data_IF_468227872470
#
_entry.id   IF_468227872470
#
_cell.length_a   1.000
_cell.length_b   1.000
_cell.length_c   1.000
_cell.angle_alpha   90.00
_cell.angle_beta   90.00
_cell.angle_gamma   90.00
#
_symmetry.space_group_name_H-M   'P 1'
#
loop_
_entity.id
_entity.type
_entity.pdbx_description
1 polymer ?
#
# COMPACT_ATOMS: atom_id res chain seq x y z
N UNK A 1 26.16 76.87 -37.44
CA UNK A 1 27.33 76.44 -36.72
C UNK A 1 26.65 75.92 -35.65
N UNK A 2 26.13 75.34 -35.14
CA UNK A 2 25.62 74.32 -33.57
C UNK A 2 26.71 73.03 -33.46
N UNK A 3 27.44 73.16 -32.59
CA UNK A 3 28.09 71.73 -32.11
C UNK A 3 27.38 71.56 -31.33
N UNK A 4 26.50 70.41 -30.75
CA UNK A 4 25.80 69.90 -29.99
C UNK A 4 26.36 68.08 -29.72
N UNK A 5 26.82 67.95 -28.21
CA UNK A 5 28.04 66.46 -28.39
C UNK A 5 26.46 66.07 -27.59
N UNK A 6 26.18 64.96 -28.11
CA UNK A 6 25.02 63.80 -27.86
C UNK A 6 25.86 63.02 -27.02
N UNK A 7 25.73 62.54 -25.12
CA UNK A 7 26.30 61.12 -24.70
C UNK A 7 25.49 60.49 -25.06
N UNK A 8 25.69 59.38 -25.18
CA UNK A 8 24.50 58.02 -24.74
C UNK A 8 25.30 57.47 -23.74
N UNK A 9 24.07 57.36 -22.84
CA UNK A 9 24.67 56.31 -21.64
C UNK A 9 23.81 54.99 -21.98
N UNK A 10 24.32 53.70 -22.17
CA UNK A 10 23.79 52.41 -22.66
C UNK A 10 23.31 51.90 -20.91
N UNK A 11 22.54 52.17 -20.44
CA UNK A 11 21.85 50.59 -19.48
C UNK A 11 21.84 49.04 -19.80
N UNK A 12 22.80 48.83 -19.23
CA UNK A 12 22.43 47.87 -19.36
C UNK A 12 21.90 47.14 -18.20
N UNK A 13 20.74 46.75 -18.11
CA UNK A 13 19.64 46.16 -17.22
C UNK A 13 20.09 44.42 -17.37
N UNK A 14 20.84 44.34 -16.27
CA UNK A 14 21.43 42.70 -15.83
C UNK A 14 19.93 42.01 -15.64
N UNK A 15 19.33 41.37 -15.76
CA UNK A 15 18.04 40.51 -15.57
C UNK A 15 19.00 39.23 -14.50
N UNK A 16 19.00 39.37 -13.26
CA UNK A 16 19.08 37.97 -12.67
C UNK A 16 17.57 37.40 -12.66
N UNK A 17 17.23 36.55 -13.17
CA UNK A 17 16.38 35.72 -13.14
C UNK A 17 17.21 34.63 -11.86
N UNK A 18 16.50 35.00 -11.09
CA UNK A 18 16.09 34.25 -10.01
C UNK A 18 15.70 32.68 -10.16
N UNK A 19 16.17 31.62 -10.41
CA UNK A 19 15.25 30.21 -10.79
C UNK A 19 14.91 29.72 -9.45
N UNK A 20 14.21 29.81 -9.31
CA UNK A 20 13.60 29.03 -7.59
C UNK A 20 14.20 27.42 -7.85
N UNK A 21 15.11 26.95 -6.95
CA UNK A 21 15.35 25.90 -6.92
C UNK A 21 14.27 24.80 -6.28
N UNK A 22 13.51 23.99 -7.84
CA UNK A 22 12.59 23.45 -6.67
C UNK A 22 13.30 22.33 -6.00
N UNK A 23 13.02 22.87 -4.25
CA UNK A 23 13.36 21.99 -3.30
C UNK A 23 13.17 20.84 -3.35
N UNK A 24 13.58 19.51 -3.72
CA UNK A 24 13.15 18.14 -3.41
C UNK A 24 12.16 17.85 -2.71
N UNK A 25 11.41 17.30 -2.96
CA UNK A 25 10.13 16.99 -1.66
C UNK A 25 10.90 16.64 -0.32
N UNK A 26 10.55 16.29 0.84
CA UNK A 26 11.41 15.53 1.87
C UNK A 26 10.91 14.18 1.68
N UNK A 27 11.91 13.31 1.94
CA UNK A 27 11.95 11.94 1.97
C UNK A 27 10.56 11.17 3.00
N UNK A 28 9.89 9.98 2.18
CA UNK A 28 9.02 9.55 2.93
C UNK A 28 9.29 9.40 4.20
N UNK A 29 8.72 9.56 5.38
CA UNK A 29 9.13 8.99 7.09
C UNK A 29 8.17 7.64 7.26
N UNK A 30 8.77 6.74 7.55
CA UNK A 30 8.08 5.52 8.65
C UNK A 30 7.35 6.05 9.23
N UNK A 31 6.06 5.35 9.53
CA UNK A 31 5.24 5.40 10.74
C UNK A 31 5.79 4.35 11.76
N UNK A 32 6.36 5.25 12.92
CA UNK A 32 6.94 4.16 14.26
C UNK A 32 5.32 3.50 14.90
N UNK A 33 4.87 2.59 14.52
CA UNK A 33 3.78 1.43 15.02
C UNK A 33 4.23 1.17 16.70
N UNK A 34 3.34 1.61 17.47
CA UNK A 34 4.27 1.44 18.90
C UNK A 34 2.61 0.58 19.73
N UNK A 35 1.82 0.43 18.88
CA UNK A 35 0.76 -0.65 19.57
C UNK A 35 -0.40 -1.29 17.91
N UNK A 36 -0.42 -2.40 18.56
CA UNK A 36 -1.77 -3.02 17.48
C UNK A 36 -2.85 -4.22 18.53
N UNK A 37 -3.86 -3.55 18.60
CA UNK A 37 -4.60 -4.36 18.84
C UNK A 37 -5.04 -5.89 17.58
N UNK A 38 -4.79 -6.99 18.16
CA UNK A 38 -5.31 -8.13 16.91
C UNK A 38 -6.77 -8.66 17.53
N UNK A 39 -7.69 -8.76 16.87
CA UNK A 39 -8.86 -9.22 16.26
C UNK A 39 -8.93 -10.88 15.75
N UNK A 40 -9.79 -11.44 16.16
CA UNK A 40 -9.49 -13.20 15.12
C UNK A 40 -10.18 -12.72 13.78
N UNK A 41 -10.48 -11.94 13.44
CA UNK A 41 -11.47 -11.91 11.91
C UNK A 41 -10.33 -11.03 11.06
N UNK A 42 -9.35 -11.08 11.46
CA UNK A 42 -8.14 -10.47 10.54
C UNK A 42 -7.91 -9.17 10.68
N UNK A 43 -8.85 -8.44 11.13
CA UNK A 43 -8.49 -6.85 11.65
C UNK A 43 -7.39 -6.82 12.89
N UNK A 44 -6.35 -5.58 12.40
CA UNK A 44 -5.53 -4.75 13.76
C UNK A 44 -5.81 -3.19 13.67
N UNK A 45 -5.88 -2.83 15.36
CA UNK A 45 -5.86 -1.38 14.73
C UNK A 45 -4.20 -1.06 15.11
N UNK A 46 -4.59 -0.16 14.58
CA UNK A 46 -2.86 0.13 14.55
C UNK A 46 -2.52 1.75 15.38
N UNK A 47 -2.26 1.74 16.44
CA UNK A 47 -1.20 3.32 16.79
C UNK A 47 0.52 3.19 16.37
N UNK A 48 0.30 4.26 15.30
CA UNK A 48 2.28 4.49 15.41
C UNK A 48 2.06 6.23 15.32
N UNK A 49 3.02 6.63 15.63
CA UNK A 49 3.89 7.81 16.07
C UNK A 49 4.31 8.45 14.81
N UNK A 50 4.90 9.95 14.81
CA UNK A 50 5.81 10.39 13.73
C UNK A 50 5.95 11.50 14.46
N UNK A 51 7.17 12.02 14.71
CA UNK A 51 8.22 13.08 15.18
C UNK A 51 8.35 14.18 14.32
N UNK A 52 8.25 15.15 14.13
CA UNK A 52 8.22 16.38 13.55
C UNK A 52 9.95 16.79 13.24
N UNK A 53 10.10 16.65 11.80
CA UNK A 53 11.50 16.90 11.80
C UNK A 53 11.29 18.70 12.24
N UNK A 54 13.27 19.11 12.81
CA UNK A 54 12.94 20.09 13.13
C UNK A 54 13.19 21.49 11.64
N UNK A 55 12.71 22.58 12.06
CA UNK A 55 12.44 23.46 10.73
C UNK A 55 11.79 22.89 9.65
N UNK A 56 10.82 21.81 9.76
CA UNK A 56 10.09 21.22 8.57
C UNK A 56 8.49 21.37 8.68
N UNK A 57 8.13 22.19 7.66
CA UNK A 57 6.73 22.49 7.62
C UNK A 57 5.55 21.54 6.72
N UNK A 58 6.83 20.50 6.28
CA UNK A 58 6.10 19.80 5.09
C UNK A 58 6.70 17.94 5.85
N UNK A 59 5.52 17.39 5.62
CA UNK A 59 5.78 15.39 6.10
C UNK A 59 5.09 14.80 5.57
N UNK A 60 6.26 13.96 5.25
CA UNK A 60 5.86 12.86 4.41
C UNK A 60 5.46 11.81 5.10
N UNK A 61 4.18 10.77 5.48
CA UNK A 61 4.21 9.55 6.03
C UNK A 61 3.62 8.81 5.35
N UNK A 62 4.51 7.65 5.11
CA UNK A 62 4.27 6.09 4.29
C UNK A 62 3.35 5.77 5.62
N UNK A 63 2.44 4.90 4.86
CA UNK A 63 1.15 3.92 5.74
C UNK A 63 1.66 2.86 5.33
N UNK A 64 2.24 2.15 6.48
CA UNK A 64 2.42 0.62 6.15
C UNK A 64 1.09 -0.47 5.95
N UNK A 65 -0.12 0.11 5.68
CA UNK A 65 -1.14 -0.92 5.15
C UNK A 65 -2.52 -0.16 4.99
N UNK A 66 -2.96 -0.69 4.38
CA UNK A 66 -4.27 0.37 4.05
C UNK A 66 -5.24 0.21 4.90
N UNK A 67 -5.70 1.47 5.60
CA UNK A 67 -6.76 1.54 6.45
C UNK A 67 -8.18 0.94 6.00
N UNK A 68 -8.98 0.39 6.21
CA UNK A 68 -10.84 -0.08 6.10
C UNK A 68 -11.48 1.74 5.99
N UNK A 69 -12.48 1.64 5.43
CA UNK A 69 -13.15 2.84 5.39
C UNK A 69 -14.00 3.29 6.58
N UNK A 70 -13.38 4.78 6.04
CA UNK A 70 -13.70 5.81 7.56
C UNK A 70 -13.03 5.21 9.14
N UNK A 71 -12.12 4.53 8.99
CA UNK A 71 -10.93 3.80 9.99
C UNK A 71 -9.95 4.82 9.96
N UNK A 72 -9.43 6.29 9.72
CA UNK A 72 -8.36 6.25 9.82
C UNK A 72 -8.55 8.22 10.09
N UNK A 73 -7.68 7.93 11.44
CA UNK A 73 -7.53 9.17 12.18
C UNK A 73 -5.95 9.77 12.50
N UNK A 74 -6.06 11.33 12.26
CA UNK A 74 -4.86 11.86 12.75
C UNK A 74 -4.61 12.72 13.95
N UNK A 75 -4.18 12.66 15.09
CA UNK A 75 -4.08 13.03 16.32
C UNK A 75 -2.33 14.10 16.30
N UNK A 76 -2.91 15.70 17.10
CA UNK A 76 -1.65 15.89 17.31
C UNK A 76 -2.00 17.41 18.30
N UNK A 77 -0.88 17.50 19.08
CA UNK A 77 -1.14 18.38 20.33
C UNK A 77 -1.53 19.39 20.01
N UNK A 78 -2.39 20.33 21.05
CA UNK A 78 -2.72 21.79 20.41
C UNK A 78 -1.93 22.75 20.44
N UNK A 79 -0.33 22.50 20.29
CA UNK A 79 0.38 23.82 19.62
C UNK A 79 1.24 22.80 18.40
N UNK A 80 0.42 22.21 17.56
CA UNK A 80 0.55 21.75 16.15
C UNK A 80 -0.16 22.35 15.69
N UNK A 81 0.42 23.18 14.17
CA UNK A 81 -1.10 23.87 13.24
C UNK A 81 -0.63 22.93 12.13
N UNK A 82 -1.75 22.24 11.91
CA UNK A 82 -1.85 21.26 11.12
C UNK A 82 -2.66 22.42 9.46
N UNK A 83 -2.42 22.58 8.72
CA UNK A 83 -3.02 23.26 7.65
C UNK A 83 -3.53 22.35 6.68
N UNK A 84 -2.85 21.16 6.56
CA UNK A 84 -3.52 19.65 5.36
C UNK A 84 -2.96 18.87 5.65
N UNK A 85 -4.01 17.50 5.50
CA UNK A 85 -3.57 16.31 4.82
C UNK A 85 -4.03 15.73 4.05
N UNK A 86 -2.68 15.46 3.01
CA UNK A 86 -3.54 14.83 1.71
C UNK A 86 -2.90 13.70 1.28
N UNK A 87 -3.83 12.48 0.89
CA UNK A 87 -3.12 11.26 0.50
C UNK A 87 -2.40 11.46 -0.85
N UNK A 88 -1.22 10.93 -0.62
CA UNK A 88 -0.59 11.00 -2.52
C UNK A 88 -0.36 9.18 -2.57
N UNK A 89 -0.61 8.71 -3.54
CA UNK A 89 0.02 7.59 -4.55
C UNK A 89 1.34 7.64 -5.16
N UNK A 90 2.36 7.30 -4.44
CA UNK A 90 3.64 7.36 -4.96
C UNK A 90 4.23 5.83 -5.38
N UNK A 91 5.08 5.89 -6.26
CA UNK A 91 5.33 4.84 -7.00
C UNK A 91 6.61 5.04 -6.63
N UNK A 92 6.92 4.12 -5.93
CA UNK A 92 8.37 3.50 -5.03
C UNK A 92 9.19 2.71 -5.76
N UNK A 93 10.63 2.63 -6.15
CA UNK A 93 10.93 1.60 -6.67
C UNK A 93 11.33 0.42 -5.16
N UNK A 94 11.03 -0.53 -5.38
CA UNK A 94 11.89 -1.95 -4.57
C UNK A 94 12.51 -2.45 -5.27
N UNK A 95 13.88 -3.00 -4.67
CA UNK A 95 14.58 -3.89 -5.77
C UNK A 95 14.38 -5.31 -5.05
N UNK A 96 14.31 -5.98 -5.87
CA UNK A 96 14.33 -7.40 -5.34
C UNK A 96 14.88 -8.64 -7.09
N UNK A 97 15.74 -9.59 -6.11
CA UNK A 97 16.58 -10.12 -6.70
C UNK A 97 15.75 -10.73 -7.87
N UNK A 98 16.20 -11.08 -9.17
CA UNK A 98 15.84 -11.38 -10.55
C UNK A 98 16.10 -12.91 -10.29
N UNK A 99 15.19 -13.47 -10.41
CA UNK A 99 14.86 -15.45 -10.43
C UNK A 99 14.49 -15.81 -11.83
N UNK A 100 14.69 -14.85 -12.87
CA UNK A 100 14.52 -15.14 -13.74
C UNK A 100 15.51 -14.99 -15.15
N UNK A 101 15.64 -15.37 -16.07
CA UNK A 101 16.73 -14.83 -17.53
C UNK A 101 16.16 -13.34 -17.97
N UNK A 102 14.83 -13.72 -18.21
CA UNK A 102 13.69 -12.02 -18.64
C UNK A 102 13.94 -11.00 -17.10
N UNK A 103 14.09 -11.13 -16.02
CA UNK A 103 14.11 -10.39 -14.83
C UNK A 103 15.72 -10.07 -14.96
N UNK A 104 16.65 -11.06 -15.29
CA UNK A 104 18.31 -10.71 -15.16
C UNK A 104 18.53 -9.72 -16.77
N UNK A 105 17.70 -9.96 -17.50
CA UNK A 105 17.89 -9.15 -18.80
C UNK A 105 17.43 -7.77 -18.60
N UNK A 106 16.38 -7.85 -18.08
CA UNK A 106 15.63 -6.47 -17.39
C UNK A 106 16.42 -5.59 -16.36
N UNK A 107 17.09 -6.03 -16.07
CA UNK A 107 18.35 -5.08 -14.76
C UNK A 107 19.24 -4.84 -15.35
N UNK A 108 19.95 -5.45 -16.60
CA UNK A 108 20.90 -5.01 -17.34
C UNK A 108 20.82 -4.10 -18.67
N UNK A 109 19.75 -3.32 -18.82
CA UNK A 109 19.64 -2.34 -19.93
C UNK A 109 20.43 -1.60 -19.45
N UNK A 110 21.06 -0.76 -20.90
CA UNK A 110 22.33 -0.41 -21.06
C UNK A 110 23.47 -1.24 -20.93
N UNK A 111 23.73 -2.51 -21.09
CA UNK A 111 24.91 -3.61 -20.44
C UNK A 111 25.45 -4.22 -21.96
N UNK A 112 26.59 -4.37 -22.18
CA UNK A 112 26.74 -6.14 -23.15
C UNK A 112 26.61 -7.08 -22.85
N UNK A 113 25.81 -7.85 -23.43
CA UNK A 113 25.62 -8.91 -23.04
C UNK A 113 25.83 -9.91 -24.30
N UNK A 114 26.32 -11.25 -23.91
CA UNK A 114 26.10 -12.19 -25.32
C UNK A 114 25.05 -13.42 -24.47
N UNK A 115 23.54 -13.04 -25.60
CA UNK A 115 22.72 -13.93 -25.01
C UNK A 115 22.28 -15.29 -26.00
N UNK A 116 22.20 -15.93 -26.03
CA UNK A 116 21.92 -17.19 -26.37
C UNK A 116 20.46 -18.00 -26.67
N UNK A 117 20.02 -18.17 -28.09
CA UNK A 117 18.81 -18.53 -28.04
C UNK A 117 18.90 -20.19 -28.84
N UNK A 118 19.21 -21.24 -27.96
CA UNK A 118 19.33 -22.51 -28.74
C UNK A 118 20.58 -22.12 -29.09
N UNK A 119 20.84 -22.66 -30.64
CA UNK A 119 21.87 -22.64 -31.58
C UNK A 119 22.39 -20.92 -31.82
N UNK A 120 21.43 -20.25 -31.87
CA UNK A 120 21.48 -18.87 -32.32
C UNK A 120 22.41 -18.30 -31.27
N UNK A 121 23.23 -17.35 -31.16
CA UNK A 121 24.07 -16.51 -30.52
C UNK A 121 24.05 -15.16 -31.18
N UNK A 122 23.52 -14.71 -29.73
CA UNK A 122 23.58 -12.46 -30.21
C UNK A 122 24.38 -12.08 -29.51
N UNK A 123 25.28 -11.02 -29.89
CA UNK A 123 25.96 -9.91 -29.12
C UNK A 123 25.76 -8.36 -29.21
N UNK A 124 25.61 -7.90 -28.34
CA UNK A 124 25.36 -6.64 -28.38
C UNK A 124 25.30 -5.99 -26.48
N UNK A 125 24.75 -4.61 -27.12
CA UNK A 125 24.14 -4.03 -25.97
C UNK A 125 22.30 -3.66 -25.88
N UNK A 126 21.89 -4.28 -24.53
CA UNK A 126 20.90 -4.34 -24.31
C UNK A 126 20.21 -2.87 -24.08
N UNK A 127 19.33 -2.54 -25.31
CA UNK A 127 19.26 -1.17 -25.40
C UNK A 127 17.31 -0.64 -24.64
N UNK A 128 16.36 -2.21 -24.69
CA UNK A 128 15.41 -1.80 -24.02
C UNK A 128 14.54 -2.58 -23.47
N UNK A 129 13.62 -3.45 -22.86
CA UNK A 129 13.18 -3.98 -22.28
C UNK A 129 11.96 -3.39 -22.00
N UNK A 130 10.99 -4.15 -22.76
CA UNK A 130 9.74 -3.32 -22.78
C UNK A 130 8.81 -4.13 -21.10
N UNK A 131 7.74 -3.46 -21.20
CA UNK A 131 7.06 -3.20 -19.60
C UNK A 131 5.40 -3.93 -20.59
N UNK A 132 5.00 -4.30 -19.29
CA UNK A 132 3.30 -4.44 -19.81
C UNK A 132 2.62 -3.33 -19.59
N UNK A 133 1.64 -3.33 -20.47
CA UNK A 133 0.75 -2.04 -20.91
C UNK A 133 -0.28 -1.81 -19.83
N UNK A 134 -0.28 -0.94 -18.71
CA UNK A 134 -1.10 -1.13 -18.16
C UNK A 134 -2.58 -0.64 -18.76
N UNK A 135 -3.33 -1.19 -18.65
CA UNK A 135 -4.61 -0.51 -19.01
C UNK A 135 -4.99 1.18 -18.38
N UNK A 136 -4.91 2.13 -19.71
CA UNK A 136 -5.16 3.47 -19.37
C UNK A 136 -6.61 3.71 -18.38
N UNK A 137 -6.02 3.89 -16.95
CA UNK A 137 -6.91 3.89 -15.79
C UNK A 137 -7.71 5.00 -16.32
N UNK A 138 -7.52 6.25 -17.34
CA UNK A 138 -8.39 7.25 -17.32
C UNK A 138 -9.45 7.09 -18.18
N UNK A 139 -10.41 5.80 -18.21
CA UNK A 139 -11.50 5.62 -18.59
C UNK A 139 -12.40 6.22 -16.83
N UNK A 140 -12.66 7.65 -16.42
CA UNK A 140 -13.64 8.01 -15.84
C UNK A 140 -15.24 7.51 -15.29
N UNK A 141 -15.23 6.46 -16.35
CA UNK A 141 -16.53 5.74 -16.70
C UNK A 141 -16.22 4.66 -17.19
N UNK A 142 -16.19 3.10 -16.13
CA UNK A 142 -16.37 1.78 -16.91
C UNK A 142 -17.20 2.01 -17.71
N UNK A 143 -17.26 1.31 -19.06
CA UNK A 143 -18.21 1.09 -19.88
C UNK A 143 -19.63 0.57 -19.37
N UNK A 144 -20.60 1.15 -19.44
CA UNK A 144 -22.27 0.50 -18.95
C UNK A 144 -22.07 -1.20 -19.15
N UNK A 145 -21.74 -1.84 -17.87
CA UNK A 145 -22.08 -3.22 -18.10
C UNK A 145 -23.69 -3.12 -18.46
N UNK A 146 -24.23 -4.17 -19.71
CA UNK A 146 -25.05 -4.53 -20.11
C UNK A 146 -26.19 -4.76 -19.04
N UNK A 147 -27.28 -4.04 -18.95
CA UNK A 147 -28.66 -4.65 -17.90
C UNK A 147 -29.18 -5.74 -18.40
N UNK A 148 -28.27 -7.19 -17.37
CA UNK A 148 -28.82 -8.34 -17.84
C UNK A 148 -28.37 -9.07 -16.67
N UNK A 149 -29.20 -10.61 -16.56
CA UNK A 149 -28.38 -11.00 -15.61
C UNK A 149 -26.76 -11.33 -15.06
N UNK A 150 -26.21 -10.89 -14.46
CA UNK A 150 -24.38 -11.13 -14.67
C UNK A 150 -24.10 -12.33 -14.90
N UNK A 151 -23.64 -13.05 -15.71
CA UNK A 151 -22.08 -14.21 -16.28
C UNK A 151 -21.62 -13.33 -15.86
N UNK A 152 -20.09 -13.59 -14.76
CA UNK A 152 -19.55 -12.59 -14.86
C UNK A 152 -18.12 -12.65 -15.67
N UNK A 153 -18.70 -12.18 -16.70
CA UNK A 153 -17.03 -12.03 -17.43
C UNK A 153 -16.15 -10.87 -16.92
N UNK A 154 -15.95 -10.90 -15.82
CA UNK A 154 -14.05 -10.41 -15.86
C UNK A 154 -13.83 -9.50 -17.40
N UNK A 155 -14.26 -8.23 -17.24
CA UNK A 155 -13.73 -7.58 -18.79
C UNK A 155 -12.43 -6.82 -17.60
N UNK A 156 -11.62 -8.02 -17.45
CA UNK A 156 -10.06 -8.00 -17.63
C UNK A 156 -9.74 -7.26 -18.85
N UNK A 157 -9.43 -6.02 -19.02
CA UNK A 157 -8.71 -5.81 -20.54
C UNK A 157 -7.87 -6.66 -20.71
N UNK A 158 -6.95 -7.20 -21.44
CA UNK A 158 -5.90 -8.18 -21.93
C UNK A 158 -4.77 -7.31 -21.39
N UNK A 159 -4.08 -7.53 -20.49
CA UNK A 159 -2.68 -7.59 -20.20
C UNK A 159 -1.78 -8.03 -21.09
N UNK A 160 -1.82 -7.05 -22.28
CA UNK A 160 -0.42 -7.30 -23.14
C UNK A 160 0.44 -7.27 -22.39
N UNK A 161 1.04 -9.16 -22.58
CA UNK A 161 2.47 -9.12 -21.42
C UNK A 161 3.52 -8.56 -23.14
N UNK A 162 3.78 -7.79 -22.45
CA UNK A 162 5.59 -7.49 -22.74
C UNK A 162 6.70 -8.30 -22.90
N UNK A 163 6.68 -8.72 -24.29
CA UNK A 163 7.83 -9.78 -24.41
C UNK A 163 8.58 -9.48 -25.62
N UNK A 164 9.23 -7.92 -25.53
CA UNK A 164 10.31 -7.48 -26.42
C UNK A 164 11.73 -6.95 -25.55
N UNK A 165 12.56 -7.45 -26.33
CA UNK A 165 13.91 -7.11 -25.72
C UNK A 165 14.62 -6.41 -27.24
N UNK A 166 15.01 -5.37 -27.17
CA UNK A 166 15.94 -5.49 -28.06
C UNK A 166 17.51 -5.09 -27.45
N UNK A 167 18.18 -5.44 -28.76
CA UNK A 167 19.81 -5.83 -28.40
C UNK A 167 20.57 -4.73 -29.15
N UNK A 168 21.21 -3.60 -29.14
CA UNK A 168 22.03 -2.88 -30.41
C UNK A 168 22.98 -3.69 -30.95
N UNK A 169 23.14 -4.25 -31.75
CA UNK A 169 24.56 -5.09 -32.07
C UNK A 169 25.41 -4.09 -33.44
N UNK A 170 26.42 -4.63 -34.21
CA UNK A 170 26.93 -3.96 -34.98
C UNK A 170 26.46 -4.29 -36.36
N UNK A 171 25.55 -4.80 -36.77
CA UNK A 171 24.74 -4.85 -37.73
C UNK A 171 22.96 -4.29 -37.48
N UNK A 172 22.82 -3.66 -36.00
CA UNK A 172 21.82 -2.91 -36.34
C UNK A 172 21.18 -3.56 -34.55
N UNK A 173 20.02 -2.66 -35.18
CA UNK A 173 18.83 -3.28 -33.62
C UNK A 173 18.08 -4.49 -34.27
N UNK A 174 18.04 -5.63 -32.80
CA UNK A 174 17.87 -6.97 -33.07
C UNK A 174 16.35 -7.13 -32.12
N UNK A 175 15.08 -7.00 -32.07
CA UNK A 175 14.28 -7.48 -31.13
C UNK A 175 13.69 -9.19 -31.17
N UNK A 176 14.18 -9.19 -30.11
CA UNK A 176 13.73 -10.42 -29.30
C UNK A 176 12.72 -11.19 -28.32
N UNK A 177 12.33 -11.92 -28.40
CA UNK A 177 11.03 -12.66 -26.92
C UNK A 177 12.07 -12.90 -26.28
N UNK A 178 12.09 -12.35 -24.92
CA UNK A 178 13.17 -12.44 -23.67
C UNK A 178 12.99 -13.90 -23.36
N UNK A 179 11.72 -14.74 -23.47
CA UNK A 179 11.31 -16.42 -23.20
C UNK A 179 12.36 -17.42 -24.64
N UNK A 180 12.47 -16.66 -25.57
CA UNK A 180 13.61 -17.53 -25.99
C UNK A 180 14.71 -17.52 -26.17
N UNK A 181 15.40 -16.73 -24.87
CA UNK A 181 16.36 -16.76 -24.35
C UNK A 181 16.81 -17.62 -23.59
N UNK A 182 17.75 -18.56 -23.72
CA UNK A 182 18.08 -19.76 -23.06
C UNK A 182 19.44 -20.18 -22.37
N UNK A 183 20.19 -18.47 -22.31
CA UNK A 183 21.54 -18.17 -21.99
C UNK A 183 21.87 -17.01 -22.11
N UNK A 184 22.39 -15.97 -20.76
CA UNK A 184 23.25 -14.71 -21.13
C UNK A 184 24.50 -14.53 -20.31
N UNK A 185 25.35 -13.67 -21.03
CA UNK A 185 26.69 -13.71 -20.66
C UNK A 185 27.05 -12.38 -20.77
N UNK A 186 27.01 -11.63 -19.36
CA UNK A 186 27.16 -10.45 -19.32
C UNK A 186 28.96 -10.07 -19.52
N UNK A 187 29.27 -9.13 -20.29
CA UNK A 187 30.96 -8.56 -20.42
C UNK A 187 31.13 -7.49 -20.03
N UNK A 188 32.19 -7.22 -18.65
CA UNK A 188 32.55 -6.02 -18.88
C UNK A 188 32.54 -5.81 -17.33
N UNK A 189 31.40 -4.92 -16.52
CA UNK A 189 31.20 -5.07 -14.98
C UNK A 189 30.66 -6.65 -14.69
N UNK A 190 30.22 -6.30 -13.54
CA UNK A 190 29.58 -7.66 -12.95
C UNK A 190 28.32 -7.13 -13.21
N UNK A 191 27.30 -8.32 -13.56
CA UNK A 191 25.46 -8.48 -14.09
C UNK A 191 24.98 -7.97 -12.35
N UNK A 192 24.14 -7.25 -12.78
CA UNK A 192 23.11 -6.47 -11.81
C UNK A 192 21.96 -7.58 -11.90
N UNK A 193 21.75 -8.06 -10.62
CA UNK A 193 20.89 -9.13 -10.01
C UNK A 193 19.93 -8.33 -9.42
N UNK A 194 19.79 -6.80 -9.24
CA UNK A 194 18.37 -6.50 -8.63
C UNK A 194 17.88 -5.61 -9.47
N UNK A 195 16.02 -6.16 -9.31
CA UNK A 195 15.01 -5.82 -10.37
C UNK A 195 14.61 -4.89 -9.94
N UNK A 196 14.39 -3.59 -10.49
CA UNK A 196 13.59 -2.27 -10.10
C UNK A 196 11.94 -2.77 -9.82
N UNK A 197 11.67 -2.70 -9.02
CA UNK A 197 9.76 -3.44 -9.27
C UNK A 197 9.21 -2.12 -8.70
N UNK A 198 8.43 -1.37 -9.61
CA UNK A 198 7.36 -0.53 -9.17
C UNK A 198 6.48 -0.86 -8.22
N UNK A 199 6.34 -0.24 -6.49
CA UNK A 199 5.47 -0.76 -5.93
C UNK A 199 4.63 0.70 -5.30
N UNK A 200 3.55 0.63 -5.74
CA UNK A 200 2.49 1.84 -5.24
C UNK A 200 2.31 1.81 -3.64
N UNK A 201 2.70 2.57 -3.15
CA UNK A 201 2.64 2.89 -1.77
C UNK A 201 2.29 4.56 -1.52
N UNK A 202 1.16 4.25 -0.47
CA UNK A 202 0.17 5.24 -0.29
C UNK A 202 0.70 6.31 0.67
N UNK A 203 1.20 7.21 0.34
CA UNK A 203 1.98 8.57 1.52
C UNK A 203 0.80 9.35 1.61
N UNK A 204 1.24 9.80 3.21
CA UNK A 204 0.39 11.71 3.30
C UNK A 204 1.08 12.36 3.39
N UNK A 205 0.50 13.73 2.54
CA UNK A 205 1.21 14.74 2.79
C UNK A 205 0.98 15.80 3.89
N UNK A 206 1.79 15.85 4.56
CA UNK A 206 1.01 16.25 5.76
C UNK A 206 1.48 18.13 5.47
N UNK A 207 0.79 19.10 5.31
CA UNK A 207 1.14 20.48 5.77
C UNK A 207 1.01 21.32 7.26
N UNK A 208 2.05 22.09 7.53
CA UNK A 208 1.62 22.68 8.71
C UNK A 208 1.87 24.06 8.46
N UNK A 209 1.11 24.81 9.21
CA UNK A 209 1.26 26.08 8.93
C UNK A 209 2.58 27.07 9.66
N UNK A 210 2.80 26.11 10.49
CA UNK A 210 4.40 26.67 11.38
C UNK A 210 4.92 25.04 11.88
N UNK A 211 6.46 25.22 11.68
CA UNK A 211 7.04 24.08 12.02
C UNK A 211 6.85 23.46 13.60
N UNK A 212 6.86 22.23 14.07
CA UNK A 212 6.34 21.32 14.74
C UNK A 212 7.19 21.05 15.77
N UNK A 213 8.77 21.28 15.60
CA UNK A 213 10.20 20.64 16.14
C UNK A 213 9.87 19.55 17.20
N UNK A 214 9.77 18.32 16.81
CA UNK A 214 10.32 17.22 17.69
C UNK A 214 9.03 17.11 18.67
N UNK A 215 7.75 17.57 17.83
CA UNK A 215 6.37 17.53 17.82
C UNK A 215 5.74 16.13 17.37
N UNK A 216 4.82 15.06 18.44
CA UNK A 216 4.62 13.95 17.71
C UNK A 216 3.39 14.35 16.97
N UNK A 217 2.79 13.70 15.75
CA UNK A 217 1.63 13.21 15.15
C UNK A 217 1.45 11.75 15.72
N UNK A 218 -0.20 11.56 16.12
CA UNK A 218 -0.66 10.17 16.14
C UNK A 218 -1.46 9.58 14.85
N UNK A 219 -1.13 9.05 14.35
CA UNK A 219 -1.76 8.22 13.22
C UNK A 219 -2.37 6.47 13.74
N UNK A 220 -3.90 6.51 13.55
CA UNK A 220 -4.49 5.42 13.96
C UNK A 220 -5.66 5.27 13.12
N UNK A 221 -5.82 3.53 13.07
CA UNK A 221 -6.13 2.61 11.74
C UNK A 221 -6.42 1.84 12.66
N UNK A 222 -7.55 0.86 11.75
CA UNK A 222 -8.10 -0.39 11.20
C UNK A 222 -7.16 -0.96 9.88
N UNK A 223 -6.72 -2.02 9.49
CA UNK A 223 -6.12 -2.37 8.35
C UNK A 223 -6.19 -3.97 8.64
N UNK A 224 -6.50 -4.89 7.74
CA UNK A 224 -6.52 -6.26 7.14
C UNK A 224 -5.13 -6.43 7.63
N UNK A 225 -4.61 -7.72 7.38
CA UNK A 225 -3.42 -8.72 7.57
C UNK A 225 -2.88 -9.13 9.27
N UNK A 226 -3.46 -8.83 10.00
CA UNK A 226 -3.11 -9.24 11.16
C UNK A 226 -4.27 -10.10 11.93
N UNK A 227 -3.84 -11.16 12.61
CA UNK A 227 -4.53 -11.46 13.53
C UNK A 227 -3.77 -12.54 14.36
N UNK A 228 -4.37 -13.50 15.65
CA UNK A 228 -4.30 -14.46 16.23
C UNK A 228 -5.39 -15.27 16.55
N UNK A 229 -4.76 -16.59 17.04
CA UNK A 229 -5.55 -17.96 17.29
C UNK A 229 -5.08 -18.51 18.97
N UNK A 230 -5.91 -18.37 19.61
CA UNK A 230 -6.03 -18.78 20.84
C UNK A 230 -5.82 -20.69 20.84
N UNK A 231 -5.05 -20.93 21.62
CA UNK A 231 -4.70 -22.38 22.19
C UNK A 231 -4.75 -22.46 23.77
N UNK A 232 -5.24 -23.70 24.32
CA UNK A 232 -5.51 -24.02 25.52
C UNK A 232 -5.52 -25.58 25.61
N UNK A 233 -4.62 -26.04 26.72
CA UNK A 233 -5.00 -27.18 26.94
C UNK A 233 -5.04 -27.27 28.90
N UNK A 234 -6.25 -27.97 29.10
CA UNK A 234 -6.81 -28.30 30.32
C UNK A 234 -6.31 -29.48 30.50
N UNK A 235 -5.81 -29.52 31.75
CA UNK A 235 -5.12 -30.87 32.01
C UNK A 235 -5.90 -30.64 33.50
N UNK A 236 -6.90 -32.11 33.71
CA UNK A 236 -7.75 -32.26 34.66
C UNK A 236 -7.23 -33.49 35.64
N UNK A 237 -5.99 -34.33 35.65
CA UNK A 237 -5.58 -35.55 36.06
C UNK A 237 -5.61 -35.49 37.22
N UNK A 238 -5.03 -34.15 38.37
CA UNK A 238 -5.35 -33.90 39.52
C UNK A 238 -6.49 -34.11 40.04
N UNK A 239 -7.20 -34.82 40.97
CA UNK A 239 -8.86 -34.59 41.48
C UNK A 239 -8.89 -33.62 42.41
N UNK A 240 -9.45 -32.83 41.98
CA UNK A 240 -10.26 -31.71 42.61
C UNK A 240 -9.30 -30.08 42.33
N UNK A 241 -8.14 -30.84 41.00
CA UNK A 241 -7.88 -29.59 40.54
C UNK A 241 -7.99 -29.47 38.64
N UNK A 242 -7.44 -28.14 38.32
CA UNK A 242 -7.49 -28.21 36.61
C UNK A 242 -6.19 -27.49 36.42
N UNK A 243 -5.47 -27.38 35.86
CA UNK A 243 -4.49 -26.25 35.20
C UNK A 243 -4.70 -25.97 33.96
N UNK A 244 -4.60 -24.66 33.37
CA UNK A 244 -5.13 -24.12 32.20
C UNK A 244 -3.44 -24.11 31.98
N UNK A 245 -3.25 -24.05 30.76
CA UNK A 245 -2.35 -23.79 30.05
C UNK A 245 -2.55 -23.16 28.66
N UNK A 246 -2.18 -21.82 28.41
CA UNK A 246 -2.42 -20.91 26.90
C UNK A 246 -1.52 -20.37 26.21
N UNK A 247 -1.57 -20.47 24.80
CA UNK A 247 -0.80 -20.06 23.88
C UNK A 247 -1.95 -19.46 23.10
N UNK A 248 -0.55 -18.05 22.52
CA UNK A 248 -1.70 -17.76 21.17
C UNK A 248 -0.21 -18.02 19.93
N UNK A 249 -1.36 -18.31 18.65
CA UNK A 249 -0.40 -17.83 17.37
C UNK A 249 -0.61 -16.26 16.68
N UNK A 250 0.18 -15.98 16.08
CA UNK A 250 -0.05 -14.74 15.71
C UNK A 250 0.57 -14.55 14.40
N UNK A 251 -0.43 -13.99 13.45
CA UNK A 251 -0.14 -13.81 12.03
C UNK A 251 -0.04 -12.37 11.45
N UNK A 252 1.06 -12.35 10.84
CA UNK A 252 1.09 -10.75 10.54
C UNK A 252 1.84 -10.86 9.12
N UNK A 253 0.81 -10.20 8.44
CA UNK A 253 0.75 -9.78 7.01
C UNK A 253 0.72 -8.01 6.29
N UNK A 254 0.13 -7.64 7.62
CA UNK A 254 0.19 -6.07 7.10
C UNK A 254 1.27 -5.04 7.13
N UNK A 255 2.12 -5.23 8.23
CA UNK A 255 3.46 -4.57 8.44
C UNK A 255 4.70 -5.23 9.61
N UNK A 256 5.74 -4.65 9.16
CA UNK A 256 6.35 -4.51 9.82
C UNK A 256 6.54 -4.34 12.01
N UNK A 257 6.52 -5.27 12.63
CA UNK A 257 5.86 -4.85 14.19
C UNK A 257 7.47 -5.37 14.75
N UNK A 258 7.94 -4.17 15.55
CA UNK A 258 9.11 -3.81 16.24
C UNK A 258 9.03 -3.08 17.40
N UNK A 259 9.71 -4.19 18.94
CA UNK A 259 9.07 -3.82 20.33
C UNK A 259 7.46 -3.34 20.33
N UNK A 260 6.74 -3.60 19.68
CA UNK A 260 5.04 -2.77 19.85
C UNK A 260 4.16 -3.62 20.98
N UNK A 261 3.26 -2.57 21.60
CA UNK A 261 2.48 -3.58 22.29
C UNK A 261 1.39 -4.04 21.73
N UNK A 262 1.73 -5.79 21.59
CA UNK A 262 0.37 -6.59 21.29
C UNK A 262 -0.81 -6.38 22.16
N UNK A 263 -1.89 -6.18 21.54
CA UNK A 263 -3.37 -6.55 22.80
C UNK A 263 -3.82 -8.24 21.79
N UNK A 264 -4.42 -8.97 22.27
CA UNK A 264 -5.13 -9.91 22.00
C UNK A 264 -6.37 -10.15 22.27
N UNK A 265 -7.15 -8.98 21.12
CA UNK A 265 -8.88 -9.26 21.48
C UNK A 265 -9.06 -10.55 21.19
N UNK A 266 -10.60 -10.91 22.16
CA UNK A 266 -11.22 -11.99 22.13
C UNK A 266 -12.73 -11.80 21.41
N UNK A 267 -13.23 -10.32 21.23
CA UNK A 267 -14.06 -9.89 20.55
C UNK A 267 -13.29 -9.45 18.89
N UNK A 268 -14.64 -8.80 17.94
CA UNK A 268 -14.21 -8.28 17.01
C UNK A 268 -15.10 -6.90 17.23
N UNK A 269 -14.51 -5.90 16.14
CA UNK A 269 -15.45 -4.63 15.89
C UNK A 269 -16.60 -4.89 15.14
N UNK A 270 -17.51 -4.54 14.91
CA UNK A 270 -18.64 -4.48 14.22
C UNK A 270 -18.95 -3.26 13.18
N UNK A 271 -18.27 -2.91 12.46
CA UNK A 271 -17.99 -1.72 11.53
C UNK A 271 -18.28 -2.00 10.18
N UNK A 272 -19.43 -1.34 9.51
CA UNK A 272 -20.36 -2.15 8.55
C UNK A 272 -19.48 -1.35 6.98
N UNK A 273 -18.77 -0.66 7.24
CA UNK A 273 -17.10 -1.11 6.54
C UNK A 273 -16.15 -1.70 6.62
N UNK A 274 -16.08 -2.36 7.44
CA UNK A 274 -14.69 -3.19 7.43
C UNK A 274 -13.60 -3.59 6.41
N UNK A 275 -14.61 -4.12 5.23
CA UNK A 275 -14.08 -4.65 4.43
C UNK A 275 -13.87 -4.14 3.36
N UNK A 276 -13.69 -2.80 3.32
CA UNK A 276 -14.10 -1.79 2.39
C UNK A 276 -12.70 -1.17 2.29
N UNK A 277 -12.14 -0.77 1.82
CA UNK A 277 -10.86 0.44 1.45
C UNK A 277 -10.72 1.81 1.49
N UNK A 278 -10.55 2.11 2.10
CA UNK A 278 -10.45 3.69 2.82
C UNK A 278 -9.78 4.49 1.29
N UNK A 279 -10.64 5.48 1.07
CA UNK A 279 -10.13 5.99 -0.71
C UNK A 279 -8.89 6.87 -0.22
N UNK A 280 -8.39 6.81 1.19
CA UNK A 280 -7.21 7.37 1.34
C UNK A 280 -6.21 6.53 0.51
N UNK A 281 -6.08 5.25 0.61
CA UNK A 281 -5.42 3.89 0.31
C UNK A 281 -5.39 4.46 -1.17
N UNK A 282 -5.75 5.49 -2.07
CA UNK A 282 -5.65 5.28 -3.65
C UNK A 282 -5.46 3.96 -4.44
N UNK A 283 -6.24 2.92 -3.61
CA UNK A 283 -6.26 1.47 -4.66
C UNK A 283 -7.29 1.28 -5.74
N UNK A 284 -8.72 2.02 -5.29
CA UNK A 284 -9.33 1.72 -6.24
C UNK A 284 -10.07 3.44 -6.74
N UNK A 285 -10.64 3.28 -7.96
CA UNK A 285 -11.63 4.32 -8.91
C UNK A 285 -12.97 4.68 -7.36
N UNK A 286 -13.07 5.94 -7.88
CA UNK A 286 -14.35 6.05 -7.40
C UNK A 286 -15.66 5.65 -7.47
N UNK A 287 -15.70 4.95 -8.74
CA UNK A 287 -16.74 4.18 -9.09
C UNK A 287 -16.68 2.97 -8.16
N UNK A 288 -15.77 2.41 -8.49
CA UNK A 288 -14.95 0.94 -7.70
C UNK A 288 -15.57 1.39 -6.07
N UNK A 289 -15.19 2.57 -5.34
CA UNK A 289 -15.20 2.60 -4.03
C UNK A 289 -17.12 2.74 -3.97
N UNK A 290 -17.50 3.43 -4.85
CA UNK A 290 -19.13 3.68 -4.53
C UNK A 290 -20.19 2.45 -4.81
N UNK A 291 -19.21 1.34 -5.79
CA UNK A 291 -19.86 0.09 -5.83
C UNK A 291 -20.03 -0.82 -4.60
N UNK A 292 -18.50 -0.66 -3.80
CA UNK A 292 -18.46 -1.22 -2.96
C UNK A 292 -18.86 -0.41 -1.53
N UNK A 293 -19.34 0.47 -1.58
CA UNK A 293 -20.49 0.83 -0.16
C UNK A 293 -21.91 0.40 -0.26
N UNK A 294 -22.33 -0.16 -1.58
CA UNK A 294 -23.35 -0.63 -2.17
C UNK A 294 -23.79 -2.13 -2.02
N UNK A 295 -22.46 -2.64 -1.66
CA UNK A 295 -22.53 -4.22 -1.17
C UNK A 295 -23.50 -4.34 -0.22
N UNK A 296 -24.27 -5.21 -0.09
CA UNK A 296 -24.78 -5.25 1.46
C UNK A 296 -24.10 -5.93 1.69
N UNK A 297 -23.85 -6.12 3.57
CA UNK A 297 -22.88 -7.03 3.91
C UNK A 297 -23.11 -8.62 4.07
N UNK A 298 -22.72 -9.14 2.75
CA UNK A 298 -22.79 -10.52 2.71
C UNK A 298 -22.03 -11.35 3.47
N UNK A 299 -22.33 -12.03 4.54
CA UNK A 299 -21.65 -12.23 5.52
C UNK A 299 -20.64 -13.23 5.48
N UNK A 300 -19.22 -12.93 4.65
CA UNK A 300 -18.05 -13.58 4.39
C UNK A 300 -17.25 -13.83 5.87
N UNK A 301 -17.73 -13.12 6.81
CA UNK A 301 -17.82 -13.89 8.21
C UNK A 301 -18.53 -15.26 8.13
N UNK A 302 -19.15 -15.91 7.23
CA UNK A 302 -19.47 -17.39 7.51
C UNK A 302 -18.87 -19.18 6.67
N UNK A 303 -17.78 -17.94 5.95
CA UNK A 303 -16.76 -18.52 4.83
C UNK A 303 -15.70 -18.93 5.87
N UNK A 304 -15.10 -17.71 6.48
CA UNK A 304 -13.96 -17.94 7.57
C UNK A 304 -15.20 -18.66 8.42
N UNK A 305 -14.94 -19.97 8.59
CA UNK A 305 -15.61 -21.09 10.11
C UNK A 305 -15.07 -20.07 10.89
N UNK A 306 -16.33 -19.54 11.74
CA UNK A 306 -15.68 -19.00 13.20
C UNK A 306 -15.12 -20.39 14.09
N UNK A 307 -13.83 -19.99 14.39
CA UNK A 307 -13.25 -20.91 15.22
C UNK A 307 -14.20 -21.36 16.33
N UNK A 308 -15.76 -22.15 16.47
CA UNK A 308 -16.90 -21.61 17.93
C UNK A 308 -15.85 -23.07 18.24
N UNK A 309 -15.34 -23.37 19.70
CA UNK A 309 -15.73 -23.92 20.26
C UNK A 309 -17.57 -24.18 20.75
N UNK A 310 -17.93 -24.75 19.82
CA UNK A 310 -19.18 -25.73 19.63
C UNK A 310 -18.87 -26.77 20.36
N UNK A 311 -19.36 -27.09 20.89
CA UNK A 311 -19.63 -28.46 21.59
C UNK A 311 -20.98 -28.31 21.33
N UNK A 312 -21.20 -29.03 20.04
CA UNK A 312 -22.65 -29.64 19.70
C UNK A 312 -23.32 -30.28 20.07
N UNK A 313 -24.38 -29.20 20.79
CA UNK A 313 -25.57 -30.03 21.11
C UNK A 313 -27.12 -29.37 20.15
N UNK A 314 -27.56 -30.05 19.89
CA UNK A 314 -28.77 -29.94 19.09
C UNK A 314 -29.32 -28.73 18.24
N UNK A 315 -29.98 -28.68 17.36
CA UNK A 315 -30.03 -27.21 16.53
C UNK A 315 -31.51 -26.75 16.89
N UNK A 316 -32.00 -25.70 16.44
CA UNK A 316 -33.09 -24.96 16.08
C UNK A 316 -33.01 -23.60 15.69
N UNK A 317 -33.65 -23.23 14.33
CA UNK A 317 -33.47 -22.12 13.65
C UNK A 317 -34.26 -21.05 14.15
N UNK A 318 -33.17 -19.78 13.94
CA UNK A 318 -33.61 -18.72 14.39
C UNK A 318 -33.57 -17.42 13.24
N UNK A 319 -34.91 -16.97 12.91
CA UNK A 319 -34.73 -15.96 12.07
C UNK A 319 -34.42 -14.42 12.55
N UNK A 320 -33.83 -13.80 11.95
CA UNK A 320 -32.58 -12.46 12.19
C UNK A 320 -33.51 -11.53 12.47
N UNK A 321 -33.20 -10.53 13.50
CA UNK A 321 -33.85 -9.47 13.84
C UNK A 321 -34.02 -8.28 12.74
N UNK A 322 -34.63 -7.64 12.74
CA UNK A 322 -34.83 -6.31 12.05
C UNK A 322 -34.28 -5.06 12.87
N UNK A 323 -33.87 -4.49 12.32
CA UNK A 323 -33.17 -3.49 12.55
C UNK A 323 -34.33 -2.25 13.34
N UNK A 324 -34.40 -1.56 14.06
CA UNK A 324 -34.97 -0.48 14.76
C UNK A 324 -35.34 -0.13 15.66
N UNK A 325 -35.46 -0.69 16.83
CA UNK A 325 -35.41 -0.95 18.44
C UNK A 325 -34.33 -1.53 19.48
N UNK A 326 -33.70 -0.92 20.00
CA UNK A 326 -33.17 -1.22 20.87
C UNK A 326 -34.17 -1.82 22.23
N UNK A 327 -33.52 -3.69 21.76
CA UNK A 327 -34.49 -4.25 22.68
C UNK A 327 -33.55 -4.91 24.00
N UNK A 328 -34.37 -4.49 25.16
CA UNK A 328 -34.14 -4.38 26.79
C UNK A 328 -33.44 -5.52 26.66
N UNK A 329 -32.08 -5.50 26.98
CA UNK A 329 -31.25 -6.28 27.67
C UNK A 329 -29.66 -6.95 26.63
N UNK A 330 -29.92 -6.37 25.02
CA UNK A 330 -28.95 -6.66 24.21
C UNK A 330 -27.74 -5.64 24.72
N UNK A 331 -26.81 -6.18 25.09
CA UNK A 331 -25.21 -4.76 24.97
C UNK A 331 -24.91 -4.93 23.73
N UNK A 332 -25.55 -3.74 22.60
CA UNK A 332 -24.39 -3.44 21.93
C UNK A 332 -23.25 -2.90 21.95
N UNK A 333 -21.94 -3.81 22.08
CA UNK A 333 -20.85 -3.39 22.26
C UNK A 333 -20.12 -2.17 21.33
N UNK A 334 -20.56 -0.93 21.38
CA UNK A 334 -20.02 -0.17 20.67
C UNK A 334 -18.83 0.37 21.20
N UNK A 335 -17.15 0.14 20.80
CA UNK A 335 -16.33 0.80 20.80
C UNK A 335 -16.41 2.38 20.79
N UNK A 336 -15.97 2.65 22.25
CA UNK A 336 -15.73 4.30 22.40
C UNK A 336 -14.75 4.31 22.56
N UNK A 337 -13.20 4.57 21.70
CA UNK A 337 -12.08 5.03 21.71
C UNK A 337 -11.74 6.38 21.86
N UNK A 338 -11.91 7.27 23.06
CA UNK A 338 -11.41 8.64 22.76
C UNK A 338 -9.88 8.23 23.08
N UNK A 339 -8.66 9.07 21.49
CA UNK A 339 -7.67 9.78 22.35
C UNK A 339 -7.46 10.74 23.19
N UNK A 340 -6.53 10.20 24.07
CA UNK A 340 -5.90 11.14 25.43
C UNK A 340 -5.48 12.36 24.35
#
# INVERSE_FOLDING_TARGET
MRGNTQRSIFLVTLGLTMQALAQSPPPAMSLDIEQVALFKNGLGFFTGQITCPAGQTQLRVALPATPAHGTLWISYPAQVDVASVVAQDVESTQTQDAITIPELLQANVGRSARIAMGEREITGIITYFAQDRQPDQDELYPPRSPIGPARGYDYRAPQQPAALVTIQTDSGLVGIDPRAVTGATFTGSPAEHKVPRPVRQTQLDVRLNRAADGRKLAVTFLAKGVTWAPSYLVDITEEGKARISAKALVINDACELKDVAAQLVTGFPHLQFADVLSPVGLRETLAQFLQSLNQPDMPRGRAAAVVTQNVMYGGAGMAGPEYGAAEVGAVAEDLFLYPA
#
